data_IF_824532338936
#
_entry.id   IF_824532338936
#
_cell.length_a   1.000
_cell.length_b   1.000
_cell.length_c   1.000
_cell.angle_alpha   90.00
_cell.angle_beta   90.00
_cell.angle_gamma   90.00
#
_symmetry.space_group_name_H-M   'P 1'
#
loop_
_entity.id
_entity.type
_entity.pdbx_description
1 polymer ?
#
# COMPACT_ATOMS: atom_id res chain seq x y z
N UNK A 1 26.37 45.48 -59.80
CA UNK A 1 24.70 44.99 -59.69
C UNK A 1 25.19 43.55 -60.05
N UNK A 2 24.81 42.55 -59.17
CA UNK A 2 23.62 41.84 -58.08
C UNK A 2 24.11 40.84 -57.02
N UNK A 3 23.75 40.90 -55.62
CA UNK A 3 24.06 40.53 -54.11
C UNK A 3 22.59 39.83 -54.58
N UNK A 4 22.05 38.41 -53.37
CA UNK A 4 23.22 37.12 -53.75
C UNK A 4 21.52 36.44 -53.22
N UNK A 5 22.06 35.03 -53.31
CA UNK A 5 20.54 33.97 -52.47
C UNK A 5 21.07 32.53 -51.62
N UNK A 6 21.87 33.03 -50.92
CA UNK A 6 22.05 31.75 -49.81
C UNK A 6 20.53 31.10 -49.35
N UNK A 7 20.22 29.88 -49.90
CA UNK A 7 18.97 29.22 -49.25
C UNK A 7 19.51 28.83 -47.99
N UNK A 8 19.55 29.12 -47.01
CA UNK A 8 19.82 28.09 -45.58
C UNK A 8 18.87 27.18 -45.15
N UNK A 9 18.79 26.20 -45.60
CA UNK A 9 17.48 25.25 -45.05
C UNK A 9 17.53 24.99 -43.60
N UNK A 10 17.23 25.96 -43.05
CA UNK A 10 17.31 25.86 -41.55
C UNK A 10 16.18 24.03 -41.14
N UNK A 11 17.00 23.54 -40.81
CA UNK A 11 16.31 21.90 -40.98
C UNK A 11 15.75 22.54 -38.99
N UNK A 12 14.66 23.20 -38.66
CA UNK A 12 14.01 22.68 -37.41
C UNK A 12 13.65 21.35 -36.59
N UNK A 13 14.82 21.09 -36.25
CA UNK A 13 14.42 19.85 -34.90
C UNK A 13 12.95 20.66 -34.18
N UNK A 14 12.19 19.99 -34.00
CA UNK A 14 11.33 19.79 -33.43
C UNK A 14 11.97 18.74 -32.23
N UNK A 15 12.19 19.02 -30.74
CA UNK A 15 12.37 18.33 -29.94
C UNK A 15 10.96 17.91 -29.09
N UNK A 16 10.54 17.71 -29.67
CA UNK A 16 9.30 17.01 -29.08
C UNK A 16 9.66 16.23 -27.19
N UNK A 17 9.12 16.85 -26.13
CA UNK A 17 9.50 15.81 -25.00
C UNK A 17 8.64 14.66 -24.84
N UNK A 18 9.57 13.79 -25.12
CA UNK A 18 8.96 12.43 -24.75
C UNK A 18 8.17 12.30 -23.13
N UNK A 19 7.44 12.42 -22.82
CA UNK A 19 6.87 12.54 -21.64
C UNK A 19 7.13 10.96 -21.57
N UNK A 20 8.02 10.32 -20.87
CA UNK A 20 8.07 9.23 -19.74
C UNK A 20 6.70 8.96 -19.08
N UNK A 21 5.54 8.51 -20.01
CA UNK A 21 4.99 8.01 -18.56
C UNK A 21 5.47 6.58 -17.98
N UNK A 22 5.88 7.42 -16.57
CA UNK A 22 6.16 6.39 -15.79
C UNK A 22 5.16 5.49 -15.06
N UNK A 23 5.02 4.42 -15.72
CA UNK A 23 3.99 3.37 -14.87
C UNK A 23 4.54 2.77 -14.05
N UNK A 24 5.10 3.60 -13.22
CA UNK A 24 5.45 3.31 -11.67
C UNK A 24 4.64 3.73 -10.61
N UNK A 25 5.51 3.14 -8.90
CA UNK A 25 4.63 3.61 -8.58
C UNK A 25 5.02 4.98 -7.97
N UNK A 26 3.81 5.97 -7.36
CA UNK A 26 3.75 7.37 -7.21
C UNK A 26 3.47 7.30 -5.83
N UNK A 27 4.03 8.46 -5.12
CA UNK A 27 4.36 8.56 -3.61
C UNK A 27 2.97 9.88 -3.50
N UNK A 28 1.59 9.49 -2.63
CA UNK A 28 1.02 10.39 -1.85
C UNK A 28 1.18 10.96 -1.09
N UNK A 29 2.62 10.73 -0.59
CA UNK A 29 3.06 11.18 0.77
C UNK A 29 3.44 10.22 1.65
N UNK A 30 4.35 10.79 2.91
CA UNK A 30 4.54 10.15 4.44
C UNK A 30 3.96 10.45 5.42
N UNK A 31 3.49 9.95 6.45
CA UNK A 31 2.57 10.65 7.54
C UNK A 31 2.92 9.33 8.72
N UNK A 32 4.16 9.61 9.39
CA UNK A 32 4.87 9.52 10.71
C UNK A 32 5.55 7.74 10.26
N UNK A 33 4.65 7.19 10.90
CA UNK A 33 4.87 6.21 10.27
C UNK A 33 3.72 4.66 9.46
N UNK A 34 3.37 5.99 8.44
CA UNK A 34 2.58 5.47 7.49
C UNK A 34 3.21 6.16 6.27
N UNK A 35 2.65 5.56 4.89
CA UNK A 35 2.99 6.14 3.67
C UNK A 35 2.22 5.98 2.86
N UNK A 36 1.79 6.70 1.88
CA UNK A 36 0.85 6.52 0.89
C UNK A 36 1.34 6.45 -0.65
N UNK A 37 0.38 5.71 -1.43
CA UNK A 37 1.23 5.11 -3.00
C UNK A 37 0.18 5.01 -3.57
N UNK A 38 0.38 5.63 -5.06
CA UNK A 38 -0.68 4.72 -6.02
C UNK A 38 0.65 3.93 -7.07
N UNK A 39 -0.43 2.66 -7.54
CA UNK A 39 0.65 2.31 -8.32
C UNK A 39 -0.71 2.25 -10.10
N UNK A 40 -0.03 2.39 -10.74
CA UNK A 40 -0.64 2.55 -12.12
C UNK A 40 -0.88 1.12 -12.95
N UNK A 41 -0.21 0.43 -12.16
CA UNK A 41 -0.75 -1.16 -13.04
C UNK A 41 -0.50 -2.38 -12.11
N UNK A 42 -1.48 -3.38 -11.61
CA UNK A 42 -2.89 -2.51 -11.83
C UNK A 42 -2.72 -1.57 -11.03
N UNK A 43 -4.19 -0.72 -11.18
CA UNK A 43 -4.37 0.77 -11.11
C UNK A 43 -5.11 0.20 -9.60
N UNK A 44 -3.97 1.11 -8.51
CA UNK A 44 -4.48 0.92 -7.12
C UNK A 44 -4.18 2.00 -6.19
N UNK A 45 -4.24 2.40 -4.95
CA UNK A 45 -3.64 2.97 -4.16
C UNK A 45 -4.03 2.56 -2.44
N UNK A 46 -2.83 2.98 -2.07
CA UNK A 46 -2.85 2.10 -0.40
C UNK A 46 -2.00 2.90 0.47
N UNK A 47 -2.33 2.87 1.56
CA UNK A 47 -1.97 2.91 2.70
C UNK A 47 -0.58 2.11 2.74
N UNK A 48 0.67 2.32 3.63
CA UNK A 48 1.35 0.90 3.68
C UNK A 48 2.30 1.48 5.05
N UNK A 49 2.33 0.31 6.10
CA UNK A 49 3.50 0.82 7.36
C UNK A 49 4.47 -0.71 7.18
N UNK A 50 5.37 -0.40 7.87
CA UNK A 50 6.37 -1.85 8.07
C UNK A 50 6.16 -1.66 10.29
N UNK A 51 6.42 -3.17 10.52
CA UNK A 51 6.50 -3.20 11.88
C UNK A 51 7.13 -2.52 12.32
N UNK A 52 7.55 -2.47 14.00
CA UNK A 52 8.48 -1.76 15.15
C UNK A 52 9.19 -2.93 14.84
N UNK A 53 10.56 -2.37 15.54
CA UNK A 53 11.97 -3.40 15.42
C UNK A 53 12.97 -3.17 14.34
N UNK A 54 13.57 -4.11 14.68
CA UNK A 54 14.87 -4.18 13.61
C UNK A 54 15.07 -5.62 12.88
N UNK A 55 14.40 -6.27 12.74
CA UNK A 55 14.09 -7.66 11.92
C UNK A 55 12.97 -6.67 11.25
N UNK A 56 12.98 -6.06 10.30
CA UNK A 56 11.93 -5.00 9.29
C UNK A 56 11.86 -6.24 8.00
N UNK A 57 12.51 -7.28 7.13
CA UNK A 57 12.38 -7.81 6.19
C UNK A 57 11.29 -8.43 5.56
N UNK A 58 10.41 -7.73 4.90
CA UNK A 58 9.54 -8.02 4.10
C UNK A 58 8.26 -8.28 5.11
N UNK A 59 8.02 -7.38 5.98
CA UNK A 59 6.93 -7.41 6.63
C UNK A 59 6.43 -6.45 6.58
N UNK A 60 4.72 -6.08 5.98
CA UNK A 60 3.95 -5.02 6.11
C UNK A 60 2.68 -4.94 6.07
N UNK A 61 1.77 -3.68 7.06
CA UNK A 61 0.42 -4.21 6.57
C UNK A 61 0.15 -2.76 5.56
N UNK A 62 -0.75 -3.23 4.96
CA UNK A 62 -1.30 -2.23 3.83
C UNK A 62 -3.10 -2.11 3.83
N UNK A 63 -3.38 -1.23 3.69
CA UNK A 63 -4.93 -1.19 3.29
C UNK A 63 -4.92 -0.60 1.93
N UNK A 64 -5.59 -1.35 1.07
CA UNK A 64 -6.17 -0.57 -0.34
C UNK A 64 -7.12 -0.59 -0.76
N UNK A 65 -7.23 0.37 -2.24
CA UNK A 65 -8.41 0.27 -3.21
C UNK A 65 -7.88 -0.26 -4.17
N UNK A 66 -8.84 -1.14 -4.74
CA UNK A 66 -8.26 -1.34 -6.18
C UNK A 66 -9.62 -1.18 -6.85
N UNK A 67 -9.43 0.25 -7.54
CA UNK A 67 -10.48 0.76 -8.26
C UNK A 67 -11.78 -0.31 -9.42
N UNK A 68 -11.08 -0.93 -10.55
CA UNK A 68 -11.25 -1.80 -11.54
C UNK A 68 -11.73 -3.12 -10.80
N UNK A 69 -11.03 -3.68 -9.42
CA UNK A 69 -12.10 -4.94 -9.00
C UNK A 69 -13.20 -4.61 -7.88
N UNK A 70 -13.23 -2.76 -7.53
CA UNK A 70 -14.62 -2.54 -6.78
C UNK A 70 -14.08 -2.96 -5.55
N UNK A 71 -12.72 -3.18 -5.10
CA UNK A 71 -12.65 -3.29 -3.57
C UNK A 71 -12.20 -1.78 -3.02
N UNK A 72 -12.53 -1.32 -1.90
CA UNK A 72 -12.03 -0.62 -0.75
C UNK A 72 -11.41 -1.01 0.26
N UNK A 73 -10.73 -0.17 0.64
CA UNK A 73 -9.60 -0.03 2.01
C UNK A 73 -9.51 -1.66 2.33
N UNK A 74 -9.20 -2.69 1.55
CA UNK A 74 -8.83 -4.18 1.90
C UNK A 74 -7.06 -4.13 2.84
N UNK A 75 -7.47 -4.64 3.83
CA UNK A 75 -6.34 -5.30 4.43
C UNK A 75 -5.85 -6.12 4.15
N UNK A 76 -4.35 -6.04 3.64
CA UNK A 76 -3.23 -6.74 3.59
C UNK A 76 -2.48 -6.57 4.39
N UNK A 77 -1.39 -8.10 4.84
CA UNK A 77 -0.53 -7.94 5.65
C UNK A 77 0.46 -9.22 5.23
N UNK A 78 1.57 -8.70 5.13
CA UNK A 78 2.77 -9.85 4.80
C UNK A 78 3.39 -10.35 5.90
N UNK A 79 3.17 -11.08 6.34
CA UNK A 79 3.79 -11.47 7.92
C UNK A 79 5.22 -11.54 7.75
N UNK A 80 5.95 -11.55 9.51
CA UNK A 80 7.06 -11.85 9.32
C UNK A 80 7.80 -13.31 8.87
N UNK A 81 6.97 -14.14 9.13
CA UNK A 81 7.22 -15.79 8.81
C UNK A 81 5.77 -16.14 8.08
N UNK A 82 6.28 -17.54 7.48
CA UNK A 82 4.88 -18.08 6.67
C UNK A 82 3.99 -18.58 8.09
N UNK A 83 2.91 -18.86 8.11
CA UNK A 83 1.86 -19.12 8.83
C UNK A 83 1.63 -21.08 8.75
N UNK A 84 1.57 -21.44 9.66
CA UNK A 84 1.48 -22.79 9.46
C UNK A 84 0.18 -23.11 9.10
N UNK A 85 0.26 -24.20 8.52
CA UNK A 85 -1.12 -24.54 7.37
C UNK A 85 -2.35 -24.64 8.88
N UNK A 86 -3.59 -24.40 8.25
CA UNK A 86 -4.74 -24.18 9.06
C UNK A 86 -4.51 -23.26 9.80
N UNK A 87 -3.46 -22.44 10.11
CA UNK A 87 -3.79 -21.07 11.15
C UNK A 87 -4.00 -20.05 11.13
N UNK A 88 -5.11 -19.70 12.34
CA UNK A 88 -5.69 -18.17 11.77
C UNK A 88 -4.83 -17.19 12.29
N UNK A 89 -4.28 -16.26 11.64
CA UNK A 89 -3.38 -15.05 12.48
C UNK A 89 -4.21 -13.96 13.44
N UNK A 90 -4.33 -13.92 14.49
CA UNK A 90 -4.79 -12.72 15.27
C UNK A 90 -4.58 -11.66 15.25
N UNK A 91 -5.46 -10.47 14.35
CA UNK A 91 -4.90 -8.86 14.35
C UNK A 91 -5.62 -8.24 15.37
N UNK A 92 -4.73 -7.21 16.15
CA UNK A 92 -5.42 -7.02 17.47
C UNK A 92 -5.22 -5.65 17.12
N UNK A 93 -6.04 -4.75 17.31
CA UNK A 93 -5.98 -3.11 17.22
C UNK A 93 -6.77 -2.34 18.43
N UNK A 94 -6.07 -2.06 19.23
CA UNK A 94 -6.59 -1.39 20.61
C UNK A 94 -7.61 -2.64 21.38
N UNK A 95 -8.46 -2.70 21.47
CA UNK A 95 -9.35 -3.60 22.23
C UNK A 95 -9.92 -4.76 21.28
N UNK A 96 -9.83 -4.11 20.00
CA UNK A 96 -10.41 -5.19 18.80
C UNK A 96 -9.98 -6.18 18.49
N UNK A 97 -10.47 -7.44 18.77
CA UNK A 97 -9.53 -9.01 17.66
C UNK A 97 -10.30 -9.10 16.55
N UNK A 98 -9.48 -9.89 15.43
CA UNK A 98 -10.03 -9.72 14.51
C UNK A 98 -9.18 -11.64 13.69
N UNK A 99 -9.83 -12.18 13.35
CA UNK A 99 -9.23 -13.41 12.64
C UNK A 99 -8.88 -13.47 11.07
N UNK A 100 -7.84 -13.59 10.64
CA UNK A 100 -7.59 -13.45 9.61
C UNK A 100 -7.46 -14.59 8.91
N UNK A 101 -7.65 -14.60 7.18
CA UNK A 101 -7.18 -15.55 6.56
C UNK A 101 -5.82 -15.55 6.05
N UNK A 102 -4.98 -16.50 6.10
CA UNK A 102 -4.02 -16.67 5.86
C UNK A 102 -3.61 -17.93 4.37
N UNK A 103 -2.85 -17.22 3.73
CA UNK A 103 -2.32 -17.93 2.72
C UNK A 103 -0.41 -17.64 2.64
N UNK A 104 0.64 -18.61 3.06
CA UNK A 104 1.67 -18.30 3.25
C UNK A 104 2.45 -17.61 4.17
N UNK A 105 2.71 -16.28 3.54
CA UNK A 105 3.04 -14.97 4.64
C UNK A 105 1.97 -13.97 4.38
N UNK A 106 1.10 -13.98 3.97
CA UNK A 106 0.04 -13.03 3.52
C UNK A 106 -0.97 -13.61 3.86
N UNK A 107 -1.70 -11.94 4.58
CA UNK A 107 -3.11 -12.38 5.57
C UNK A 107 -3.94 -11.28 5.28
N UNK A 108 -4.97 -11.71 5.31
CA UNK A 108 -6.33 -10.58 4.70
C UNK A 108 -7.35 -10.61 5.71
N UNK A 109 -7.98 -9.65 5.81
CA UNK A 109 -9.83 -9.82 6.53
C UNK A 109 -10.59 -11.20 5.86
N UNK A 110 -11.46 -11.76 6.44
CA UNK A 110 -12.36 -13.02 5.69
C UNK A 110 -13.39 -12.28 4.95
N UNK A 111 -13.66 -11.14 5.02
CA UNK A 111 -14.72 -10.45 4.11
C UNK A 111 -14.27 -8.28 4.19
N UNK A 112 -15.60 -7.89 3.10
CA UNK A 112 -15.65 -6.58 3.47
C UNK A 112 -16.04 -5.79 4.67
N UNK A 113 -16.95 -6.39 5.20
CA UNK A 113 -17.16 -5.75 6.46
C UNK A 113 -16.29 -5.45 7.43
N UNK A 114 -15.68 -7.14 7.75
CA UNK A 114 -14.24 -7.12 8.65
C UNK A 114 -13.62 -6.31 7.99
N UNK A 115 -12.98 -5.63 6.50
CA UNK A 115 -11.97 -4.80 6.13
C UNK A 115 -12.34 -3.54 6.61
N UNK A 116 -13.85 -3.40 6.57
CA UNK A 116 -14.77 -1.73 6.91
C UNK A 116 -14.70 -1.54 8.42
N UNK A 117 -14.54 -2.40 9.21
CA UNK A 117 -14.48 -2.79 10.72
C UNK A 117 -12.79 -2.30 10.88
N UNK A 118 -11.95 -3.16 10.22
CA UNK A 118 -10.51 -3.02 10.28
C UNK A 118 -9.79 -1.89 10.27
N UNK A 119 -10.41 -0.93 9.46
CA UNK A 119 -10.50 0.52 8.85
C UNK A 119 -10.98 1.57 10.24
N UNK A 120 -12.19 0.80 10.25
CA UNK A 120 -13.12 1.96 11.63
C UNK A 120 -11.75 2.00 12.66
N UNK A 121 -11.18 0.69 13.12
CA UNK A 121 -10.59 0.65 14.29
C UNK A 121 -9.32 0.89 14.20
N UNK A 122 -8.56 1.05 13.71
CA UNK A 122 -7.14 1.78 12.54
C UNK A 122 -7.31 3.25 12.51
N UNK A 123 -8.69 4.24 12.81
CA UNK A 123 -8.64 5.23 12.93
C UNK A 123 -8.84 5.50 14.08
N UNK A 124 -9.10 5.00 15.96
CA UNK A 124 -8.96 5.63 16.71
C UNK A 124 -8.33 4.71 17.76
N UNK A 125 -7.21 3.79 16.80
CA UNK A 125 -6.05 3.10 18.08
C UNK A 125 -5.11 3.87 17.84
N UNK A 126 -3.63 3.52 18.55
CA UNK A 126 -2.44 4.04 18.42
C UNK A 126 -1.55 2.67 17.92
N UNK A 127 -1.90 1.58 18.39
CA UNK A 127 -1.20 0.66 18.15
C UNK A 127 -1.95 -0.68 17.24
N UNK A 128 -1.23 -1.52 16.46
CA UNK A 128 -1.40 -2.73 16.20
C UNK A 128 -0.61 -3.79 16.00
N UNK A 129 -1.47 -4.60 16.52
CA UNK A 129 -0.31 -6.10 16.69
C UNK A 129 -0.97 -7.39 15.68
N UNK A 130 -0.46 -8.16 14.92
CA UNK A 130 -0.95 -9.05 14.36
C UNK A 130 0.10 -11.14 15.10
N UNK A 131 -0.82 -11.68 15.18
CA UNK A 131 0.05 -12.69 16.32
C UNK A 131 -0.39 -14.03 15.13
N UNK A 132 0.78 -14.61 14.91
CA UNK A 132 0.35 -16.20 14.49
C UNK A 132 1.53 -17.27 14.75
N UNK A 133 1.08 -18.83 14.36
CA UNK A 133 1.84 -19.40 14.47
C UNK A 133 2.76 -19.93 13.00
N UNK A 134 4.39 -20.00 13.11
CA UNK A 134 4.87 -20.46 12.30
C UNK A 134 4.83 -21.60 11.62
N UNK A 135 5.06 -21.45 10.14
CA UNK A 135 4.93 -23.20 9.09
C UNK A 135 6.14 -23.98 10.61
N UNK A 136 7.18 -23.45 10.60
CA UNK A 136 8.37 -24.10 11.41
C UNK A 136 8.34 -24.37 12.67
N UNK A 137 7.02 -23.62 13.35
CA UNK A 137 6.67 -23.65 14.82
C UNK A 137 6.77 -22.72 15.35
N UNK A 138 6.35 -22.75 16.85
CA UNK A 138 6.39 -21.55 17.45
C UNK A 138 5.74 -20.41 17.38
N UNK A 139 5.20 -19.42 17.99
CA UNK A 139 4.41 -17.94 18.10
C UNK A 139 5.17 -17.07 17.36
N UNK A 140 5.02 -15.82 16.33
CA UNK A 140 5.38 -14.87 16.41
C UNK A 140 4.51 -13.43 16.51
N UNK A 141 5.18 -12.51 16.83
CA UNK A 141 3.97 -11.29 16.69
C UNK A 141 4.96 -10.22 15.86
N UNK A 142 4.31 -9.43 14.83
CA UNK A 142 4.30 -7.83 14.67
C UNK A 142 3.91 -7.40 15.20
N UNK A 143 4.16 -5.92 15.48
CA UNK A 143 3.79 -4.79 16.18
C UNK A 143 4.16 -3.46 15.33
N UNK A 144 2.72 -2.65 14.88
CA UNK A 144 2.88 -1.14 13.96
C UNK A 144 2.39 -0.10 15.03
N UNK A 145 3.23 0.81 14.81
CA UNK A 145 2.92 1.98 15.12
C UNK A 145 1.52 2.57 13.86
N UNK A 146 0.41 3.34 14.87
CA UNK A 146 -0.68 3.68 14.10
C UNK A 146 -0.64 5.35 14.19
N UNK A 147 0.02 5.84 14.54
CA UNK A 147 0.22 7.56 13.88
C UNK A 147 0.78 7.91 12.83
N UNK A 148 -0.24 8.96 12.18
CA UNK A 148 -0.34 8.76 10.39
C UNK A 148 -1.49 7.80 9.52
N UNK A 149 -1.75 6.80 10.39
CA UNK A 149 -2.84 5.95 9.81
C UNK A 149 -3.72 6.18 9.51
N UNK A 150 -4.43 7.06 10.22
CA UNK A 150 -5.70 7.23 9.18
C UNK A 150 -5.73 8.60 8.17
N UNK A 151 -4.39 9.65 8.10
CA UNK A 151 -4.24 10.34 6.98
C UNK A 151 -3.94 9.71 6.05
N UNK A 152 -2.83 8.94 5.67
CA UNK A 152 -2.41 7.78 4.81
C UNK A 152 -3.44 7.01 4.08
N UNK A 153 -4.34 6.59 4.98
CA UNK A 153 -5.32 6.42 4.02
C UNK A 153 -6.52 6.97 3.82
N UNK A 154 -6.15 8.21 4.12
CA UNK A 154 -7.61 9.38 3.56
C UNK A 154 -6.84 9.93 2.14
N UNK A 155 -5.45 10.16 1.92
CA UNK A 155 -4.60 10.74 1.18
C UNK A 155 -4.28 9.04 -0.35
N UNK A 156 -4.55 7.77 0.38
CA UNK A 156 -4.73 6.89 -0.80
C UNK A 156 -6.06 7.10 -1.22
N UNK A 157 -6.87 6.70 -0.29
CA UNK A 157 -7.97 7.18 -1.28
C UNK A 157 -8.56 8.37 -1.71
N UNK A 158 -8.38 9.90 -1.28
CA UNK A 158 -7.93 10.50 -2.32
C UNK A 158 -7.38 10.54 -3.70
N UNK A 159 -6.29 10.21 -4.14
CA UNK A 159 -5.28 9.22 -5.06
C UNK A 159 -6.47 8.27 -5.83
N UNK A 160 -7.18 7.87 -5.39
CA UNK A 160 -7.53 6.76 -6.14
C UNK A 160 -9.32 7.33 -6.55
N UNK A 161 -9.68 8.84 -6.17
CA UNK A 161 -10.67 9.43 -6.80
C UNK A 161 -10.70 9.68 -8.30
N UNK A 162 -9.06 9.94 -8.77
CA UNK A 162 -9.61 10.39 -9.94
C UNK A 162 -9.47 9.04 -11.36
N UNK A 163 -9.61 8.05 -10.43
CA UNK A 163 -9.33 6.52 -11.62
C UNK A 163 -10.46 5.67 -11.27
N UNK A 164 -12.25 6.31 -10.76
CA UNK A 164 -13.32 5.49 -11.34
C UNK A 164 -13.54 5.54 -12.16
#
# INVERSE_FOLDING_TARGET
MTRPALCLAALAFLALPLAAQSGGRESLGVYANWAAFRDAGPPRCYAIARPRGTNREAAFASIATWPERRVRSQLHMRLARPAAEGSTPVLRIGSRRFELVASGRDAWAKDAAMDAAIVAALRSATSLSVTARGAAGGRFTSRYDLDGVATAMDAAVVGCADLR
#
